data_IF_803763928081
#
_entry.id   IF_803763928081
#
_cell.length_a   1.000
_cell.length_b   1.000
_cell.length_c   1.000
_cell.angle_alpha   90.00
_cell.angle_beta   90.00
_cell.angle_gamma   90.00
#
_symmetry.space_group_name_H-M   'P 1'
#
loop_
_entity.id
_entity.type
_entity.pdbx_description
1 polymer ?
#
# COMPACT_ATOMS: atom_id res chain seq x y z
N UNK A 1 -11.88 -3.79 16.17
CA UNK A 1 -13.13 -3.81 14.51
C UNK A 1 -12.30 -4.20 13.42
N UNK A 2 -12.78 -4.60 12.78
CA UNK A 2 -12.18 -4.89 11.34
C UNK A 2 -12.23 -3.72 10.39
N UNK A 3 -11.53 -3.45 9.94
CA UNK A 3 -11.76 -2.30 8.83
C UNK A 3 -11.40 -2.62 7.66
N UNK A 4 -12.54 -2.68 6.72
CA UNK A 4 -12.43 -3.01 4.89
C UNK A 4 -12.39 -1.31 4.62
N UNK A 5 -11.49 -1.51 3.47
CA UNK A 5 -10.82 -0.19 2.24
C UNK A 5 -11.08 -0.92 1.19
N UNK A 6 -11.54 -0.19 0.39
CA UNK A 6 -11.62 -0.30 -1.47
C UNK A 6 -11.34 0.32 -1.82
N UNK A 7 -9.79 0.07 -2.78
CA UNK A 7 -9.30 1.18 -3.23
C UNK A 7 -9.86 0.83 -5.10
N UNK A 8 -10.38 2.04 -5.65
CA UNK A 8 -10.61 2.20 -6.92
C UNK A 8 -10.01 3.40 -7.73
N UNK A 9 -9.84 3.12 -9.01
CA UNK A 9 -9.08 3.55 -10.27
C UNK A 9 -7.12 3.65 -10.31
N UNK A 10 -6.97 4.98 -9.90
CA UNK A 10 -5.67 5.12 -9.39
C UNK A 10 -5.17 4.52 -8.38
N UNK A 11 -5.80 4.72 -7.34
CA UNK A 11 -5.19 4.76 -5.95
C UNK A 11 -5.50 3.24 -5.89
N UNK A 12 -5.81 2.56 -6.75
CA UNK A 12 -5.56 0.88 -6.92
C UNK A 12 -4.07 0.25 -7.28
N UNK A 13 -4.09 1.10 -8.63
CA UNK A 13 -2.62 1.28 -8.96
C UNK A 13 -1.57 1.39 -8.45
N UNK A 14 -1.68 2.60 -7.72
CA UNK A 14 -0.51 3.03 -6.81
C UNK A 14 -0.14 2.25 -5.19
N UNK A 15 -1.10 1.69 -5.11
CA UNK A 15 -1.06 0.11 -4.15
C UNK A 15 -0.56 -0.53 -4.71
N UNK A 16 -0.94 -1.12 -5.65
CA UNK A 16 0.14 -2.52 -6.09
C UNK A 16 1.36 -2.03 -6.65
N UNK A 17 1.95 -0.92 -6.88
CA UNK A 17 2.90 -0.54 -7.41
C UNK A 17 4.09 -0.28 -6.04
N UNK A 18 2.88 0.44 -5.07
CA UNK A 18 3.81 0.41 -3.46
C UNK A 18 4.00 -0.23 -2.76
N UNK A 19 3.49 -1.57 -3.00
CA UNK A 19 3.40 -3.11 -2.61
C UNK A 19 4.62 -3.70 -2.99
N UNK A 20 4.69 -3.47 -4.43
CA UNK A 20 6.18 -4.29 -5.42
C UNK A 20 7.40 -3.16 -4.54
N UNK A 21 7.49 -2.26 -4.63
CA UNK A 21 8.40 -0.98 -4.20
C UNK A 21 8.89 -1.73 -3.44
N UNK A 22 7.97 -2.07 -1.50
CA UNK A 22 8.58 -2.04 -0.92
C UNK A 22 8.68 -3.67 0.08
N UNK A 23 8.51 -4.30 -1.21
CA UNK A 23 8.87 -6.12 -1.48
C UNK A 23 10.30 -6.08 -1.74
N UNK A 24 10.57 -5.22 -3.18
CA UNK A 24 11.88 -4.60 -3.57
C UNK A 24 12.89 -4.16 -2.24
N UNK A 25 12.40 -3.40 -1.60
CA UNK A 25 13.58 -2.91 -0.50
C UNK A 25 13.72 -3.66 0.00
N UNK A 26 13.29 -4.56 0.82
CA UNK A 26 12.57 -5.76 1.96
C UNK A 26 12.87 -6.86 1.55
N UNK A 27 14.23 -7.42 1.20
CA UNK A 27 13.83 -8.87 1.02
C UNK A 27 14.30 -9.78 2.17
N UNK A 28 12.51 -10.55 2.13
CA UNK A 28 12.35 -11.50 2.63
C UNK A 28 11.22 -11.75 3.27
N UNK A 29 10.42 -10.75 3.11
CA UNK A 29 8.70 -10.15 3.57
C UNK A 29 7.83 -9.61 2.81
N UNK A 30 6.86 -10.32 2.28
CA UNK A 30 5.62 -9.22 1.45
C UNK A 30 5.24 -7.98 2.49
N UNK A 31 4.74 -7.07 2.43
CA UNK A 31 4.35 -5.91 2.99
C UNK A 31 3.05 -6.53 3.50
N UNK A 32 2.25 -6.31 4.45
CA UNK A 32 0.90 -6.52 4.65
C UNK A 32 0.20 -5.57 4.07
N UNK A 33 -0.97 -5.43 3.95
CA UNK A 33 -2.36 -4.24 3.45
C UNK A 33 -2.18 -3.04 4.10
N UNK A 34 -2.54 -3.45 5.41
CA UNK A 34 -2.27 -2.35 6.45
C UNK A 34 -0.88 -1.28 6.32
N UNK A 35 0.25 -1.87 5.93
CA UNK A 35 1.27 -1.09 5.99
C UNK A 35 1.18 -0.66 4.88
N UNK A 36 1.14 -1.19 3.41
CA UNK A 36 1.15 -0.21 2.32
C UNK A 36 0.18 0.60 2.28
N UNK A 37 -1.05 0.89 2.41
CA UNK A 37 -1.97 1.61 3.16
C UNK A 37 -1.47 2.78 3.55
N UNK A 38 -0.87 2.61 4.69
CA UNK A 38 -0.08 3.73 5.62
C UNK A 38 0.59 3.99 4.68
N UNK A 39 1.42 3.96 4.23
CA UNK A 39 2.42 4.49 3.37
C UNK A 39 2.08 5.14 2.35
N UNK A 40 0.94 4.49 1.37
CA UNK A 40 0.20 5.66 0.51
C UNK A 40 -0.76 6.33 1.00
N UNK A 41 -1.29 6.79 1.95
CA UNK A 41 -1.64 7.65 2.85
C UNK A 41 -0.73 8.73 3.40
N UNK A 42 0.49 8.21 3.91
CA UNK A 42 1.82 9.47 4.20
C UNK A 42 2.00 10.01 2.90
N UNK A 43 2.14 9.38 1.88
CA UNK A 43 2.70 10.02 0.62
C UNK A 43 1.55 11.17 0.05
N UNK A 44 0.31 10.88 -0.18
CA UNK A 44 -0.90 11.65 -0.75
C UNK A 44 -1.04 13.35 -0.39
N UNK A 45 -0.32 13.88 -1.03
CA UNK A 45 -0.68 15.57 -0.79
C UNK A 45 -2.13 15.67 -0.40
N UNK A 46 -2.44 16.37 0.51
CA UNK A 46 -4.23 16.63 1.24
C UNK A 46 -4.42 17.92 0.69
#
# INVERSE_FOLDING_TARGET
>A
MRTQITLQGTDSQDFEQLRETIEQQRPGGRPSNAEVVRVLMDAAPY
#
